data_IF_161026870639
#
_entry.id   IF_161026870639
#
_cell.length_a   1.000
_cell.length_b   1.000
_cell.length_c   1.000
_cell.angle_alpha   90.00
_cell.angle_beta   90.00
_cell.angle_gamma   90.00
#
_symmetry.space_group_name_H-M   'P 1'
#
loop_
_entity.id
_entity.type
_entity.pdbx_description
1 polymer ?
#
# COMPACT_ATOMS: atom_id res chain seq x y z
N UNK A 1 14.59 19.30 -4.03
CA UNK A 1 14.86 17.96 -4.48
C UNK A 1 16.06 17.57 -5.08
N UNK A 2 17.42 17.87 -4.68
CA UNK A 2 18.41 17.00 -6.01
C UNK A 2 19.32 17.84 -7.07
N UNK A 3 19.74 19.18 -6.52
CA UNK A 3 20.82 19.74 -7.45
C UNK A 3 21.80 18.91 -8.02
N UNK A 4 21.47 17.62 -8.84
CA UNK A 4 22.76 16.60 -9.38
C UNK A 4 23.70 17.40 -9.84
N UNK A 5 23.65 18.22 -10.70
CA UNK A 5 24.05 19.16 -11.49
C UNK A 5 25.83 18.68 -11.09
N UNK A 6 25.75 19.50 -9.95
CA UNK A 6 27.56 20.03 -9.20
C UNK A 6 27.60 18.57 -8.52
N UNK A 7 26.76 17.73 -8.35
CA UNK A 7 27.30 16.12 -7.90
C UNK A 7 28.03 15.79 -8.81
N UNK A 8 27.55 15.81 -10.24
CA UNK A 8 27.67 15.22 -11.85
C UNK A 8 29.29 14.96 -12.36
N UNK A 9 30.11 15.93 -11.73
CA UNK A 9 31.39 16.62 -12.01
C UNK A 9 32.29 15.44 -11.02
N UNK A 10 32.07 15.08 -9.95
CA UNK A 10 32.83 14.32 -8.82
C UNK A 10 32.41 13.42 -9.13
N UNK A 11 30.68 12.53 -9.26
CA UNK A 11 30.74 11.35 -9.66
C UNK A 11 31.65 10.35 -11.01
N UNK A 12 32.07 11.32 -12.27
CA UNK A 12 32.43 10.32 -13.07
C UNK A 12 33.89 10.64 -12.92
N UNK A 13 35.14 10.83 -11.62
CA UNK A 13 35.94 10.78 -11.21
C UNK A 13 36.02 9.22 -9.52
N UNK A 14 34.56 9.16 -9.48
CA UNK A 14 35.21 8.18 -8.31
C UNK A 14 34.28 7.00 -8.98
N UNK A 15 34.75 6.24 -9.40
CA UNK A 15 34.45 5.00 -10.35
C UNK A 15 34.98 3.75 -9.30
N UNK A 16 34.44 3.91 -7.86
CA UNK A 16 35.12 3.17 -6.94
C UNK A 16 33.92 2.33 -6.03
N UNK A 17 32.55 2.21 -6.75
CA UNK A 17 31.58 1.50 -5.48
C UNK A 17 32.19 0.08 -5.63
N UNK A 18 32.17 -0.92 -5.12
CA UNK A 18 32.07 -2.29 -5.44
C UNK A 18 31.05 -3.00 -5.90
N UNK A 19 31.32 -3.20 -7.07
CA UNK A 19 29.67 -3.48 -7.91
C UNK A 19 28.92 -4.44 -7.43
N UNK A 20 29.83 -5.34 -6.06
CA UNK A 20 28.58 -5.85 -5.32
C UNK A 20 27.91 -5.07 -4.72
N UNK A 21 27.91 -4.35 -4.05
CA UNK A 21 27.10 -3.93 -3.30
C UNK A 21 25.96 -2.97 -3.75
N UNK A 22 26.18 -2.35 -5.02
CA UNK A 22 25.39 -1.94 -6.14
C UNK A 22 24.60 -3.35 -6.70
N UNK A 23 24.82 -4.15 -7.30
CA UNK A 23 24.10 -5.38 -7.52
C UNK A 23 23.33 -5.56 -6.55
N UNK A 24 23.91 -5.75 -4.84
CA UNK A 24 22.60 -6.42 -3.89
C UNK A 24 21.61 -5.18 -3.70
N UNK A 25 22.05 -4.08 -3.71
CA UNK A 25 20.99 -3.25 -3.93
C UNK A 25 19.79 -2.77 -4.95
N UNK A 26 20.14 -3.10 -6.11
CA UNK A 26 19.53 -3.32 -6.95
C UNK A 26 18.36 -5.07 -7.26
N UNK A 27 19.12 -5.92 -6.72
CA UNK A 27 18.59 -7.08 -6.30
C UNK A 27 17.51 -7.24 -5.28
N UNK A 28 17.94 -6.19 -4.38
CA UNK A 28 16.80 -6.23 -3.35
C UNK A 28 15.78 -5.50 -3.88
N UNK A 29 15.86 -4.60 -4.19
CA UNK A 29 14.72 -3.26 -4.94
C UNK A 29 13.94 -3.89 -5.72
N UNK A 30 14.48 -4.77 -6.66
CA UNK A 30 13.97 -5.96 -7.74
C UNK A 30 12.95 -6.93 -7.10
N UNK A 31 13.38 -7.46 -6.19
CA UNK A 31 12.63 -8.38 -5.38
C UNK A 31 10.95 -7.93 -4.91
N UNK A 32 11.06 -6.32 -4.67
CA UNK A 32 9.73 -5.95 -4.53
C UNK A 32 8.93 -5.86 -5.19
N UNK A 33 9.43 -5.96 -6.40
CA UNK A 33 8.48 -5.34 -7.68
C UNK A 33 7.13 -6.29 -7.96
N UNK A 34 7.69 -8.01 -7.77
CA UNK A 34 7.35 -9.37 -7.86
C UNK A 34 5.62 -9.17 -6.82
N UNK A 35 6.51 -8.61 -5.39
CA UNK A 35 5.44 -8.94 -4.58
C UNK A 35 4.56 -7.81 -4.61
N UNK A 36 5.07 -6.86 -5.01
CA UNK A 36 3.94 -5.38 -5.21
C UNK A 36 2.73 -5.60 -6.08
N UNK A 37 3.67 -6.34 -7.36
CA UNK A 37 2.42 -6.67 -8.70
C UNK A 37 1.78 -7.88 -8.28
N UNK A 38 2.09 -9.14 -7.75
CA UNK A 38 1.22 -9.98 -7.21
C UNK A 38 0.53 -9.69 -5.95
N UNK A 39 0.74 -9.12 -4.90
CA UNK A 39 0.01 -8.95 -3.99
C UNK A 39 -1.51 -7.68 -4.02
N UNK A 40 -0.90 -6.69 -5.09
CA UNK A 40 -2.00 -5.99 -5.24
C UNK A 40 -2.90 -6.26 -6.36
N UNK A 41 -1.99 -6.80 -7.56
CA UNK A 41 -3.26 -7.99 -8.58
C UNK A 41 -4.55 -8.40 -7.70
N UNK A 42 -4.04 -9.07 -6.77
CA UNK A 42 -5.00 -10.15 -5.90
C UNK A 42 -5.97 -9.31 -5.21
N UNK A 43 -6.05 -8.13 -4.80
CA UNK A 43 -6.55 -7.25 -4.38
C UNK A 43 -7.46 -6.85 -4.98
N UNK A 44 -7.25 -6.53 -6.30
CA UNK A 44 -7.94 -6.41 -7.38
C UNK A 44 -9.02 -7.44 -7.98
N UNK A 45 -8.04 -8.14 -8.39
CA UNK A 45 -9.16 -9.58 -8.71
C UNK A 45 -9.88 -9.89 -7.62
N UNK A 46 -9.70 -9.54 -6.28
CA UNK A 46 -10.87 -10.38 -5.17
C UNK A 46 -11.64 -9.24 -5.40
N UNK A 47 -11.86 -7.92 -5.41
CA UNK A 47 -12.59 -7.40 -5.29
C UNK A 47 -13.89 -7.63 -6.45
N UNK A 48 -13.23 -7.94 -8.02
CA UNK A 48 -14.02 -8.39 -8.76
C UNK A 48 -14.70 -9.61 -9.17
N UNK A 49 -13.95 -10.83 -8.40
CA UNK A 49 -14.58 -11.84 -8.18
C UNK A 49 -15.53 -11.61 -6.98
N UNK A 50 -15.67 -10.98 -6.16
CA UNK A 50 -16.54 -11.24 -4.78
C UNK A 50 -17.31 -10.01 -4.79
N UNK A 51 -18.64 -10.14 -5.04
CA UNK A 51 -19.79 -9.15 -4.99
C UNK A 51 -19.94 -8.52 -3.34
N UNK A 52 -19.42 -9.60 -2.47
CA UNK A 52 -19.74 -8.83 -1.24
C UNK A 52 -18.49 -7.51 -0.94
N UNK A 53 -17.42 -7.59 -1.46
CA UNK A 53 -16.61 -6.83 -1.51
C UNK A 53 -16.83 -5.49 -2.31
N UNK A 54 -18.38 -5.25 -2.93
CA UNK A 54 -18.70 -4.04 -3.50
C UNK A 54 -19.05 -3.12 -2.57
N UNK A 55 -18.29 -2.99 -1.40
CA UNK A 55 -18.42 -1.96 -0.99
C UNK A 55 -17.74 -0.65 -0.88
N UNK A 56 -18.07 0.36 -0.27
CA UNK A 56 -17.77 2.02 -0.17
C UNK A 56 -15.79 1.53 -0.43
N UNK A 57 -15.46 1.11 0.85
CA UNK A 57 -14.24 0.92 1.52
C UNK A 57 -13.09 0.14 0.93
N UNK A 58 -13.52 -0.84 -0.26
CA UNK A 58 -13.35 -1.58 -0.95
C UNK A 58 -12.59 -1.24 -1.82
N UNK A 59 -13.61 -0.30 -2.42
CA UNK A 59 -13.32 0.75 -3.92
C UNK A 59 -12.23 1.63 -3.70
N UNK A 60 -12.44 2.12 -2.49
CA UNK A 60 -10.95 2.74 -1.86
C UNK A 60 -9.59 1.98 -2.13
N UNK A 61 -9.58 0.67 -1.45
CA UNK A 61 -8.75 -0.33 -1.48
C UNK A 61 -8.12 -0.79 -2.93
N UNK A 62 -9.32 -0.97 -3.82
CA UNK A 62 -8.90 -0.98 -5.26
C UNK A 62 -8.41 0.38 -5.78
N UNK A 63 -8.60 1.40 -5.62
CA UNK A 63 -7.89 2.39 -6.45
C UNK A 63 -6.08 2.80 -5.44
N UNK A 64 -6.32 2.48 -4.12
CA UNK A 64 -5.04 2.15 -3.93
C UNK A 64 -4.53 1.38 -4.19
N UNK A 65 -4.33 0.10 -4.53
CA UNK A 65 -3.87 -0.93 -4.98
C UNK A 65 -3.40 -0.45 -6.55
N UNK A 66 -4.19 0.35 -7.40
CA UNK A 66 -3.73 0.49 -8.55
C UNK A 66 -2.39 1.71 -8.61
N UNK A 67 -2.68 2.60 -7.67
CA UNK A 67 -1.71 3.42 -7.30
C UNK A 67 0.12 2.52 -6.62
N UNK A 68 -0.57 1.70 -6.04
CA UNK A 68 0.73 0.60 -5.35
C UNK A 68 1.24 0.01 -7.02
N UNK A 69 0.55 -0.52 -8.17
CA UNK A 69 0.69 -1.26 -8.79
C UNK A 69 1.51 0.01 -10.39
N UNK A 70 1.80 0.97 -10.03
CA UNK A 70 2.55 1.99 -10.42
C UNK A 70 3.38 2.26 -9.99
N UNK A 71 3.78 2.31 -8.85
CA UNK A 71 5.15 2.27 -7.67
C UNK A 71 5.67 0.74 -8.01
N UNK A 72 4.87 -0.39 -8.26
CA UNK A 72 5.86 -1.64 -8.70
C UNK A 72 6.35 -1.74 -10.20
N UNK A 73 5.56 -1.33 -10.89
CA UNK A 73 5.46 -1.27 -12.01
C UNK A 73 6.25 -0.39 -12.83
N UNK A 74 6.19 1.31 -12.72
CA UNK A 74 6.87 2.19 -13.14
C UNK A 74 7.98 2.70 -11.86
N UNK A 75 7.84 3.40 -11.39
CA UNK A 75 8.74 3.92 -10.18
C UNK A 75 10.15 3.21 -9.68
N UNK A 76 9.54 1.33 -9.44
CA UNK A 76 10.60 0.53 -8.87
C UNK A 76 11.91 0.57 -10.06
N UNK A 77 11.39 0.21 -11.33
CA UNK A 77 11.91 -0.09 -12.46
C UNK A 77 13.28 1.64 -12.48
N UNK A 78 12.66 2.19 -12.46
CA UNK A 78 12.81 3.87 -13.10
C UNK A 78 14.25 4.27 -11.76
N UNK A 79 13.60 3.90 -10.58
CA UNK A 79 14.86 4.01 -9.84
C UNK A 79 15.95 3.02 -10.13
N UNK A 80 15.94 1.64 -10.22
CA UNK A 80 16.86 0.63 -10.60
C UNK A 80 17.62 1.27 -11.89
N UNK A 81 17.17 2.37 -12.66
CA UNK A 81 17.72 3.13 -13.80
C UNK A 81 18.44 3.70 -13.29
N UNK A 82 17.85 4.87 -12.63
CA UNK A 82 18.79 6.33 -11.89
C UNK A 82 20.02 5.41 -11.38
N UNK A 83 20.13 4.78 -10.37
CA UNK A 83 20.75 3.54 -9.32
C UNK A 83 22.15 2.67 -11.15
N UNK A 84 21.54 2.34 -11.69
CA UNK A 84 22.38 1.73 -12.72
C UNK A 84 22.67 2.20 -14.24
N UNK A 85 22.51 3.15 -14.37
CA UNK A 85 22.98 4.15 -15.79
C UNK A 85 23.02 5.64 -16.18
N UNK A 86 22.79 6.15 -14.48
CA UNK A 86 22.31 7.72 -14.10
C UNK A 86 22.38 8.75 -15.67
N UNK A 87 21.89 8.55 -16.81
CA UNK A 87 21.00 9.64 -17.58
C UNK A 87 20.08 10.28 -17.43
N UNK A 88 20.01 11.41 -18.34
CA UNK A 88 19.17 13.01 -18.24
C UNK A 88 17.96 11.81 -19.20
N UNK A 89 17.19 11.19 -18.79
CA UNK A 89 15.99 11.79 -18.55
C UNK A 89 15.07 11.05 -17.94
N UNK A 90 15.50 9.52 -17.05
CA UNK A 90 14.74 8.97 -16.30
C UNK A 90 14.48 9.72 -14.93
N UNK A 91 15.45 10.88 -14.66
CA UNK A 91 15.40 11.74 -13.33
C UNK A 91 13.94 12.12 -12.58
N UNK A 92 13.71 13.24 -14.30
CA UNK A 92 12.23 14.40 -13.74
C UNK A 92 11.33 13.60 -14.07
N UNK A 93 11.31 12.22 -15.07
CA UNK A 93 9.94 10.94 -15.04
C UNK A 93 9.88 10.35 -13.49
N UNK A 94 11.18 9.75 -13.04
CA UNK A 94 11.23 9.36 -11.65
C UNK A 94 10.71 10.57 -10.38
N UNK A 95 10.99 11.66 -10.09
CA UNK A 95 10.46 12.62 -9.65
C UNK A 95 9.39 12.63 -9.53
N UNK A 96 8.77 12.83 -10.54
CA UNK A 96 7.31 12.94 -11.10
C UNK A 96 6.80 11.57 -10.50
N UNK A 97 6.58 10.25 -10.87
CA UNK A 97 6.11 9.24 -10.62
C UNK A 97 6.58 8.86 -8.79
N UNK A 98 7.61 9.08 -8.69
CA UNK A 98 8.08 9.14 -7.21
C UNK A 98 7.00 9.98 -6.12
N UNK A 99 7.14 11.20 -6.42
CA UNK A 99 6.27 12.02 -5.64
C UNK A 99 4.96 11.83 -5.46
N UNK A 100 4.25 11.40 -6.87
CA UNK A 100 2.85 11.12 -7.21
C UNK A 100 2.39 9.99 -6.69
N UNK A 101 3.09 8.90 -6.49
CA UNK A 101 3.02 7.58 -6.00
C UNK A 101 2.61 7.86 -4.46
N UNK A 102 3.52 8.41 -3.71
CA UNK A 102 4.04 9.09 -2.43
C UNK A 102 2.46 9.35 -2.34
N UNK A 103 2.06 10.86 -3.05
CA UNK A 103 1.17 11.63 -2.55
C UNK A 103 -0.32 11.04 -2.39
N UNK A 104 -0.24 9.88 -3.96
CA UNK A 104 -1.01 8.60 -3.90
C UNK A 104 -1.80 7.89 -2.98
N UNK A 105 -0.55 7.00 -2.23
CA UNK A 105 -0.64 6.13 -1.45
C UNK A 105 -0.97 6.51 -0.26
N UNK A 106 -0.36 8.22 0.36
CA UNK A 106 -0.88 8.49 1.75
C UNK A 106 -2.27 9.41 1.59
N UNK A 107 -2.66 9.93 0.71
CA UNK A 107 -4.35 10.23 0.88
C UNK A 107 -5.27 8.98 0.80
N UNK A 108 -4.79 8.07 -0.34
CA UNK A 108 -5.90 6.89 -0.16
C UNK A 108 -5.90 6.45 1.11
N UNK A 109 -4.97 6.13 1.72
CA UNK A 109 -4.58 5.91 3.25
C UNK A 109 -5.36 6.34 4.26
N UNK A 110 -5.37 8.05 3.98
CA UNK A 110 -5.70 9.03 5.05
C UNK A 110 -7.45 8.90 4.34
N UNK A 111 -8.03 8.31 2.70
CA UNK A 111 -9.31 8.00 2.74
C UNK A 111 -9.96 7.26 3.47
N UNK A 112 -9.14 6.24 3.02
CA UNK A 112 -9.78 5.08 3.99
C UNK A 112 -10.14 5.53 5.72
N UNK A 113 -9.07 5.59 6.43
CA UNK A 113 -9.24 6.47 7.47
C UNK A 113 -10.41 6.78 8.14
N UNK A 114 -10.49 7.88 7.21
CA UNK A 114 -12.06 8.87 7.37
C UNK A 114 -12.91 8.42 7.23
N UNK A 115 -13.32 7.28 5.80
CA UNK A 115 -14.37 6.56 5.45
C UNK A 115 -14.28 5.36 6.21
N UNK A 116 -13.81 4.63 7.64
CA UNK A 116 -13.81 4.09 8.08
C UNK A 116 -13.96 4.32 9.62
N UNK A 117 -13.37 5.43 10.01
CA UNK A 117 -14.43 6.64 11.14
C UNK A 117 -15.93 7.03 10.92
N UNK A 118 -16.21 7.57 9.27
CA UNK A 118 -17.33 7.62 9.43
C UNK A 118 -18.36 6.40 9.68
N UNK A 119 -18.47 5.65 9.10
CA UNK A 119 -18.85 4.14 8.96
C UNK A 119 -19.12 3.38 10.68
N UNK A 120 -17.79 3.78 11.55
CA UNK A 120 -18.14 3.28 12.67
C UNK A 120 -18.62 4.12 13.34
N UNK A 121 -18.36 5.41 13.54
CA UNK A 121 -18.93 6.60 14.53
C UNK A 121 -19.80 7.42 14.54
N UNK A 122 -20.05 7.37 13.37
CA UNK A 122 -21.53 7.76 12.19
C UNK A 122 -21.80 7.11 11.49
N UNK A 123 -22.93 5.84 11.94
CA UNK A 123 -23.63 5.14 10.90
C UNK A 123 -24.01 5.56 10.31
N UNK A 124 -25.49 6.45 11.00
CA UNK A 124 -26.42 7.41 10.17
C UNK A 124 -26.16 7.98 9.53
N UNK A 125 -24.92 9.10 9.21
CA UNK A 125 -24.51 9.63 8.50
C UNK A 125 -23.94 9.01 7.06
N UNK A 126 -23.22 8.04 7.59
CA UNK A 126 -22.07 6.95 6.27
C UNK A 126 -23.96 6.27 5.30
N UNK A 127 -24.89 6.07 5.80
CA UNK A 127 -25.84 5.45 5.10
C UNK A 127 -26.41 6.58 4.50
N UNK A 128 -26.62 7.72 4.48
CA UNK A 128 -27.42 9.07 3.70
C UNK A 128 -26.21 9.31 2.98
N UNK A 129 -24.86 9.02 2.95
CA UNK A 129 -23.87 9.84 2.15
C UNK A 129 -24.14 9.12 1.11
N UNK A 130 -23.82 10.56 -0.04
CA UNK A 130 -24.46 10.14 -1.40
C UNK A 130 -23.16 8.93 -2.08
N UNK A 131 -23.31 8.45 -2.98
CA UNK A 131 -21.56 8.16 -3.68
C UNK A 131 -20.97 8.52 -4.56
N UNK A 132 -21.45 9.96 -5.03
CA UNK A 132 -20.55 10.82 -5.44
C UNK A 132 -19.80 11.44 -4.60
N UNK A 133 -19.63 11.55 -2.92
CA UNK A 133 -18.48 12.05 -2.31
C UNK A 133 -17.35 11.17 -2.26
N UNK A 134 -17.64 10.02 -2.05
CA UNK A 134 -16.89 8.94 -2.50
C UNK A 134 -16.06 8.52 -3.45
N UNK A 135 -16.79 9.20 -5.09
CA UNK A 135 -16.18 9.17 -6.18
C UNK A 135 -15.38 10.39 -6.14
N UNK A 136 -16.07 11.77 -5.67
CA UNK A 136 -14.89 13.12 -5.43
C UNK A 136 -14.10 13.12 -5.04
N UNK A 137 -13.87 12.08 -3.80
CA UNK A 137 -12.62 11.65 -3.00
C UNK A 137 -11.67 10.77 -3.67
N UNK A 138 -12.13 10.08 -4.53
CA UNK A 138 -11.13 9.56 -5.16
C UNK A 138 -10.69 10.80 -6.41
N UNK A 139 -11.16 10.76 -7.31
CA UNK A 139 -10.94 11.95 -8.04
C UNK A 139 -10.01 13.26 -7.65
N UNK A 140 -10.38 13.73 -5.79
CA UNK A 140 -9.46 14.48 -5.31
C UNK A 140 -8.41 14.28 -5.06
N UNK A 141 -7.90 12.66 -4.59
CA UNK A 141 -6.59 12.00 -4.66
C UNK A 141 -5.79 12.14 -5.88
N UNK A 142 -6.38 11.57 -6.53
CA UNK A 142 -5.76 11.62 -8.04
C UNK A 142 -5.05 12.67 -8.60
N UNK A 143 -6.22 14.24 -8.65
CA UNK A 143 -5.74 15.23 -9.16
C UNK A 143 -4.59 15.53 -8.41
N UNK A 144 -5.04 16.02 -6.94
CA UNK A 144 -3.95 16.89 -6.20
C UNK A 144 -2.71 16.16 -6.06
N UNK A 145 -2.69 14.92 -6.05
CA UNK A 145 -1.18 13.89 -6.22
C UNK A 145 -0.56 14.40 -7.64
N UNK A 146 -1.01 14.48 -8.49
CA UNK A 146 -0.51 15.01 -10.25
C UNK A 146 -0.36 16.23 -9.80
N UNK A 147 -0.99 17.23 -9.62
CA UNK A 147 -0.69 18.51 -9.45
C UNK A 147 0.49 18.68 -8.22
N UNK A 148 0.45 17.58 -7.24
CA UNK A 148 1.31 18.45 -6.24
C UNK A 148 2.73 17.91 -7.16
N UNK A 149 3.05 16.06 -7.98
CA UNK A 149 3.81 15.71 -8.79
C UNK A 149 4.21 16.95 -9.92
N UNK A 150 3.30 17.23 -10.86
CA UNK A 150 3.87 18.25 -11.81
C UNK A 150 4.46 19.58 -11.48
N UNK A 151 4.03 20.09 -10.08
CA UNK A 151 4.89 21.19 -9.51
C UNK A 151 6.19 21.04 -9.21
N UNK A 152 6.48 19.77 -9.17
CA UNK A 152 8.21 19.35 -8.99
C UNK A 152 8.91 19.67 -9.92
N UNK A 153 8.31 20.12 -11.31
CA UNK A 153 8.96 20.18 -12.50
C UNK A 153 10.08 21.38 -12.44
N UNK A 154 8.63 22.53 -11.48
CA UNK A 154 8.65 23.95 -11.92
C UNK A 154 10.06 24.31 -10.64
N UNK A 155 10.73 24.88 -10.81
CA UNK A 155 12.28 25.33 -10.06
C UNK A 155 12.67 26.39 -10.26
N UNK A 156 12.42 27.80 -10.40
CA UNK A 156 12.75 29.03 -10.52
C UNK A 156 14.03 29.42 -9.59
N UNK A 157 13.34 28.69 -8.32
CA UNK A 157 14.89 29.49 -7.21
C UNK A 157 14.75 28.19 -6.54
N UNK A 158 15.96 28.20 -5.97
CA UNK A 158 16.44 27.47 -4.71
C UNK A 158 15.28 27.88 -3.16
N UNK A 159 14.87 29.18 -3.14
CA UNK A 159 13.90 29.82 -2.24
C UNK A 159 12.48 28.75 -2.60
N UNK A 160 11.70 28.93 -4.06
CA UNK A 160 10.91 28.32 -4.41
C UNK A 160 11.20 26.83 -3.75
N UNK A 161 12.17 26.30 -4.35
CA UNK A 161 12.53 24.83 -4.12
C UNK A 161 12.21 24.34 -2.67
N UNK A 162 12.74 25.02 -1.38
CA UNK A 162 12.69 25.44 -0.05
C UNK A 162 10.92 25.47 0.56
N UNK A 163 10.58 26.39 -0.07
CA UNK A 163 9.11 26.57 0.40
C UNK A 163 7.99 25.41 -0.11
N UNK A 164 8.76 24.99 -1.18
CA UNK A 164 7.88 23.70 -2.09
C UNK A 164 8.13 22.47 -1.38
N UNK A 165 9.46 22.00 -0.80
CA UNK A 165 9.96 20.42 0.13
C UNK A 165 9.09 21.29 1.26
N UNK A 166 8.72 22.65 1.99
CA UNK A 166 7.85 22.59 3.21
C UNK A 166 6.18 22.25 3.07
N UNK A 167 6.10 22.71 1.63
CA UNK A 167 4.61 22.59 1.15
C UNK A 167 4.16 21.03 1.17
N UNK A 168 5.28 20.08 0.34
CA UNK A 168 5.24 18.90 0.59
C UNK A 168 5.24 18.04 1.57
N UNK A 169 6.36 18.51 2.69
CA UNK A 169 5.97 17.87 3.59
C UNK A 169 4.96 18.14 4.97
N UNK A 170 4.24 19.23 4.75
CA UNK A 170 3.04 19.68 5.67
C UNK A 170 2.25 18.68 5.05
N UNK A 171 1.59 18.79 3.42
CA UNK A 171 0.78 18.15 2.96
C UNK A 171 0.88 16.64 2.64
N UNK A 172 1.64 16.00 2.69
CA UNK A 172 2.53 15.08 2.82
C UNK A 172 2.70 13.72 3.87
N UNK A 173 2.63 14.79 4.50
CA UNK A 173 3.32 14.21 6.16
C UNK A 173 2.52 14.46 7.45
N UNK A 174 2.94 15.98 7.27
CA UNK A 174 2.28 16.49 8.54
C UNK A 174 0.52 16.51 9.06
N UNK A 175 -0.12 16.84 7.63
CA UNK A 175 -1.49 16.76 7.36
C UNK A 175 -2.39 15.32 7.52
N UNK A 176 -2.43 14.68 6.41
CA UNK A 176 -2.14 13.49 6.62
C UNK A 176 -1.91 12.36 8.30
N UNK A 177 -0.88 12.80 8.67
CA UNK A 177 -0.65 12.05 9.84
C UNK A 177 -1.43 12.55 11.24
N UNK A 178 -1.96 13.97 11.45
CA UNK A 178 -2.69 14.46 12.08
C UNK A 178 -4.43 14.19 12.05
N UNK A 179 -4.49 14.14 10.31
CA UNK A 179 -6.10 13.29 10.45
C UNK A 179 -6.45 12.35 10.90
N UNK A 180 -5.31 11.14 10.68
CA UNK A 180 -4.96 9.90 10.90
C UNK A 180 -5.41 9.25 12.07
N UNK A 181 -4.38 10.28 12.45
CA UNK A 181 -4.70 10.00 14.39
C UNK A 181 -5.36 10.99 15.09
N UNK A 182 -5.77 11.55 14.64
CA UNK A 182 -7.42 12.24 15.29
C UNK A 182 -8.97 11.52 15.35
N UNK A 183 -8.89 11.02 13.69
CA UNK A 183 -9.93 9.85 13.19
C UNK A 183 -9.47 8.43 14.11
N UNK A 184 -8.24 7.79 14.37
CA UNK A 184 -8.42 6.90 15.20
C UNK A 184 -8.84 6.92 16.70
N UNK A 185 -8.38 7.76 17.25
CA UNK A 185 -8.73 8.11 18.34
C UNK A 185 -9.96 8.63 18.23
N UNK A 186 -10.75 8.91 17.59
CA UNK A 186 -12.20 8.86 17.04
C UNK A 186 -12.98 7.38 17.65
N UNK A 187 -12.27 6.89 16.95
CA UNK A 187 -12.70 4.98 16.75
C UNK A 187 -12.72 4.40 17.66
N UNK A 188 -11.50 4.73 18.50
CA UNK A 188 -10.76 4.11 19.64
C UNK A 188 -12.29 4.76 20.76
N UNK A 189 -12.00 5.75 20.81
CA UNK A 189 -13.25 6.16 22.01
C UNK A 189 -14.93 5.47 21.77
N UNK A 190 -14.94 5.65 20.47
CA UNK A 190 -16.38 5.37 20.49
C UNK A 190 -16.28 3.59 20.43
N UNK A 191 -15.64 3.06 19.94
CA UNK A 191 -15.54 1.79 20.28
C UNK A 191 -15.68 1.39 21.74
N UNK A 192 -14.76 1.99 22.51
CA UNK A 192 -14.95 2.02 23.98
C UNK A 192 -16.08 2.52 24.69
N UNK A 193 -16.89 3.49 23.78
CA UNK A 193 -18.15 3.82 24.60
C UNK A 193 -19.18 2.89 23.92
N UNK A 194 -19.20 1.71 23.17
CA UNK A 194 -20.48 0.95 22.45
C UNK A 194 -19.97 -0.18 23.71
N UNK A 195 -18.53 -0.56 24.20
CA UNK A 195 -18.32 -1.99 24.75
C UNK A 195 -19.08 -1.15 26.26
N UNK A 196 -18.96 0.47 26.77
CA UNK A 196 -19.63 0.50 27.90
C UNK A 196 -21.11 0.10 28.12
N UNK A 197 -21.54 0.57 26.67
CA UNK A 197 -23.59 0.96 26.60
C UNK A 197 -23.47 -0.92 27.28
N UNK A 198 -22.83 -1.65 26.21
CA UNK A 198 -22.98 -2.83 26.54
C UNK A 198 -23.13 -3.65 27.68
N UNK A 199 -22.36 -2.83 28.29
CA UNK A 199 -21.43 -3.40 29.96
C UNK A 199 -22.76 -3.00 30.69
N UNK A 200 -23.38 -2.15 30.53
CA UNK A 200 -24.45 -2.09 31.40
C UNK A 200 -25.65 -2.93 32.01
N UNK A 201 -25.23 -3.43 33.44
CA UNK A 201 -25.95 -4.61 34.34
C UNK A 201 -27.69 -4.27 34.14
N UNK A 202 -28.18 -5.38 33.29
CA UNK A 202 -29.33 -6.43 33.97
C UNK A 202 -29.28 -7.15 34.76
N UNK A 203 -27.65 -7.28 35.00
CA UNK A 203 -27.46 -8.77 35.96
C UNK A 203 -26.24 -8.84 37.07
N UNK A 204 -26.10 -9.48 37.98
CA UNK A 204 -24.51 -9.40 38.19
C UNK A 204 -23.77 -10.50 37.83
N UNK A 205 -22.36 -9.98 37.46
CA UNK A 205 -21.74 -10.21 36.41
C UNK A 205 -20.41 -11.62 36.89
N UNK A 206 -20.59 -12.43 36.27
CA UNK A 206 -19.55 -13.80 36.52
C UNK A 206 -18.24 -13.11 36.27
N UNK A 207 -17.59 -13.01 37.43
CA UNK A 207 -16.10 -12.39 37.56
C UNK A 207 -14.77 -13.21 36.27
N UNK A 208 -14.93 -13.90 35.33
CA UNK A 208 -14.55 -14.42 33.85
C UNK A 208 -14.66 -13.32 32.78
N UNK A 209 -15.78 -12.81 32.83
CA UNK A 209 -16.26 -11.89 31.09
C UNK A 209 -15.64 -10.72 31.24
N UNK A 210 -15.62 -10.24 32.51
CA UNK A 210 -14.74 -8.75 32.33
C UNK A 210 -13.18 -8.37 31.82
N UNK A 211 -12.34 -9.72 32.02
CA UNK A 211 -10.86 -9.99 32.06
C UNK A 211 -11.01 -10.32 30.47
N UNK A 212 -11.90 -11.01 29.83
CA UNK A 212 -11.68 -11.24 28.43
C UNK A 212 -12.09 -10.16 27.61
N UNK A 213 -13.55 -9.38 27.88
CA UNK A 213 -14.07 -8.05 27.40
C UNK A 213 -12.54 -7.04 27.46
N UNK A 214 -11.50 -6.91 28.29
CA UNK A 214 -10.80 -6.17 28.52
C UNK A 214 -9.73 -6.32 27.56
N UNK A 215 -9.05 -7.34 27.38
CA UNK A 215 -8.44 -8.18 26.43
C UNK A 215 -8.76 -8.05 24.88
N UNK A 216 -9.82 -8.03 24.85
CA UNK A 216 -10.17 -7.94 23.31
C UNK A 216 -10.17 -6.33 22.73
N UNK A 217 -10.63 -5.71 23.87
CA UNK A 217 -10.16 -4.01 23.55
C UNK A 217 -9.26 -3.70 23.41
N UNK A 218 -8.23 -4.22 24.40
CA UNK A 218 -7.06 -4.03 23.98
C UNK A 218 -6.30 -4.97 22.88
N UNK A 219 -6.84 -5.90 22.22
CA UNK A 219 -6.18 -6.26 20.90
C UNK A 219 -6.64 -5.41 19.92
N UNK A 220 -7.90 -4.91 20.04
CA UNK A 220 -8.26 -3.80 18.58
C UNK A 220 -7.51 -2.38 18.85
N UNK A 221 -7.33 -2.31 20.43
CA UNK A 221 -6.21 -0.66 20.64
C UNK A 221 -4.77 -1.12 20.17
N UNK A 222 -4.09 -2.34 20.37
CA UNK A 222 -3.09 -2.33 19.38
C UNK A 222 -3.16 -2.61 18.14
N UNK A 223 -3.79 -2.99 17.54
CA UNK A 223 -3.95 -3.19 16.10
C UNK A 223 -3.79 -2.04 15.66
N UNK A 224 -5.01 -0.93 16.04
CA UNK A 224 -4.84 0.26 15.67
C UNK A 224 -3.34 1.20 15.87
N UNK A 225 -2.77 1.08 16.67
CA UNK A 225 -1.30 1.66 17.11
C UNK A 225 -0.67 0.99 16.18
N UNK A 226 -0.48 -0.21 15.66
CA UNK A 226 0.18 -0.85 15.12
C UNK A 226 0.30 -0.34 13.53
N UNK A 227 -1.35 -0.31 13.34
CA UNK A 227 -1.07 0.10 11.83
C UNK A 227 -0.39 1.65 11.72
N UNK A 228 -0.99 2.33 12.54
CA UNK A 228 -0.67 4.08 12.87
C UNK A 228 0.65 4.13 12.91
N UNK A 229 1.51 3.64 13.47
CA UNK A 229 2.97 2.94 13.74
C UNK A 229 3.51 2.64 12.34
N UNK A 230 3.03 1.64 11.86
CA UNK A 230 3.56 1.24 10.51
C UNK A 230 3.83 2.61 9.09
N UNK A 231 2.92 3.37 9.30
CA UNK A 231 2.25 3.90 8.38
C UNK A 231 3.81 5.16 8.72
N UNK A 232 3.59 5.76 9.83
CA UNK A 232 4.56 6.92 10.39
C UNK A 232 5.91 6.36 9.98
N UNK A 233 6.36 4.90 10.34
CA UNK A 233 7.77 4.57 10.41
C UNK A 233 7.94 4.30 8.85
N UNK A 234 6.82 3.81 7.98
CA UNK A 234 7.13 3.91 6.27
C UNK A 234 7.71 5.26 5.98
N UNK A 235 6.67 6.35 5.96
CA UNK A 235 7.01 7.44 5.53
C UNK A 235 7.60 8.28 6.17
N UNK A 236 7.70 8.73 7.68
CA UNK A 236 8.72 9.96 8.19
C UNK A 236 9.90 9.96 7.68
N UNK A 237 10.88 9.09 7.21
CA UNK A 237 12.36 9.26 6.87
C UNK A 237 12.27 9.46 5.64
N UNK A 238 11.83 9.36 4.79
CA UNK A 238 11.39 10.01 3.41
C UNK A 238 11.14 11.28 3.03
N UNK A 239 9.89 11.93 4.40
CA UNK A 239 9.38 13.06 4.46
C UNK A 239 10.55 13.86 4.78
N UNK A 240 11.43 13.60 6.07
CA UNK A 240 12.88 14.26 7.00
C UNK A 240 13.70 14.45 6.27
N UNK A 241 14.23 13.23 5.30
CA UNK A 241 14.72 13.27 4.00
C UNK A 241 14.89 14.21 3.08
N UNK A 242 13.72 14.57 2.71
CA UNK A 242 13.52 15.11 1.37
C UNK A 242 13.64 16.58 2.37
N UNK A 243 13.13 17.26 3.37
CA UNK A 243 13.40 17.98 3.98
C UNK A 243 14.90 18.73 4.08
N UNK A 244 15.52 17.68 4.80
CA UNK A 244 16.83 18.11 4.50
C UNK A 244 17.59 18.13 3.15
N UNK A 245 17.12 17.58 2.12
CA UNK A 245 17.64 17.68 1.07
C UNK A 245 17.54 19.21 0.18
N UNK A 246 16.35 19.47 0.86
CA UNK A 246 16.16 21.04 0.54
C UNK A 246 16.92 22.42 1.14
N UNK A 247 17.32 22.03 2.30
CA UNK A 247 17.69 23.18 3.44
C UNK A 247 19.19 23.01 3.72
N UNK A 248 19.49 21.76 3.91
CA UNK A 248 20.87 21.37 4.22
C UNK A 248 21.50 20.14 3.63
N UNK A 249 21.53 20.61 1.93
CA UNK A 249 22.26 18.69 1.14
C UNK A 249 23.75 19.12 1.03
N UNK A 250 24.25 20.62 1.20
CA UNK A 250 25.59 20.49 1.48
C UNK A 250 26.53 20.08 2.82
N UNK A 251 25.66 20.75 3.89
CA UNK A 251 25.52 20.34 5.16
C UNK A 251 25.88 19.20 5.83
N UNK A 252 24.06 18.22 5.94
CA UNK A 252 24.17 17.23 6.16
C UNK A 252 24.17 16.42 5.43
N UNK A 253 24.63 16.25 4.20
CA UNK A 253 24.41 14.97 3.21
C UNK A 253 26.09 14.74 3.36
N UNK A 254 26.85 13.27 3.59
CA UNK A 254 27.85 12.81 3.04
C UNK A 254 28.13 13.22 1.90
N UNK A 255 29.71 13.70 1.81
CA UNK A 255 30.60 14.14 0.75
C UNK A 255 30.58 13.19 -0.37
N UNK A 256 30.48 12.02 0.06
CA UNK A 256 30.47 10.58 -0.32
C UNK A 256 29.33 10.35 -1.22
N UNK A 257 29.68 10.15 -2.50
CA UNK A 257 27.92 9.81 -3.06
C UNK A 257 27.56 8.34 -2.71
N UNK A 258 28.40 7.24 -2.46
CA UNK A 258 28.15 5.65 -1.80
C UNK A 258 27.25 6.16 -0.81
N UNK A 259 27.63 7.10 0.49
CA UNK A 259 26.84 7.15 1.69
C UNK A 259 25.74 7.80 1.53
N UNK A 260 25.62 8.92 0.50
CA UNK A 260 24.29 9.19 0.38
C UNK A 260 23.14 8.22 -0.11
N UNK A 261 24.12 7.59 -1.32
CA UNK A 261 23.24 6.44 -1.95
C UNK A 261 22.68 5.57 -0.90
N UNK A 262 23.24 5.37 -0.39
CA UNK A 262 22.98 4.11 0.72
C UNK A 262 21.75 4.82 1.90
N UNK A 263 22.32 5.95 1.96
CA UNK A 263 20.63 6.42 3.01
C UNK A 263 19.51 6.83 2.57
N UNK A 264 19.74 6.98 0.92
CA UNK A 264 18.75 7.22 0.32
C UNK A 264 18.07 6.36 -0.39
N UNK A 265 18.73 4.79 -0.69
CA UNK A 265 18.27 3.73 -1.28
C UNK A 265 17.73 2.89 0.57
N UNK A 266 17.98 3.01 1.02
CA UNK A 266 17.51 2.74 2.14
C UNK A 266 16.04 2.79 2.86
N UNK A 267 16.05 4.28 2.82
CA UNK A 267 14.78 4.99 3.09
C UNK A 267 13.81 4.81 1.84
N UNK A 268 13.81 4.60 0.94
CA UNK A 268 13.59 4.35 -0.78
C UNK A 268 12.85 3.13 -0.08
N UNK A 269 13.43 2.01 0.43
CA UNK A 269 13.10 0.57 0.25
C UNK A 269 12.22 0.49 1.12
N UNK A 270 12.33 1.62 2.18
CA UNK A 270 11.34 1.53 3.67
C UNK A 270 9.76 2.30 2.93
N UNK A 271 9.92 3.04 2.15
CA UNK A 271 8.90 4.19 1.32
C UNK A 271 7.73 2.81 0.55
N UNK A 272 9.37 2.32 -0.42
CA UNK A 272 8.24 1.08 -1.23
C UNK A 272 7.83 -0.24 -0.28
N UNK A 273 8.01 -0.71 0.40
CA UNK A 273 7.45 -1.72 1.60
C UNK A 273 6.30 -1.16 1.69
N UNK A 274 5.93 0.27 2.05
CA UNK A 274 4.20 0.15 2.56
C UNK A 274 3.64 -0.09 1.01
N UNK A 275 3.48 0.23 0.19
CA UNK A 275 3.11 -0.67 -1.37
C UNK A 275 2.78 -2.18 -0.92
N UNK A 276 4.25 -2.45 -1.06
CA UNK A 276 4.38 -3.97 -0.55
C UNK A 276 3.53 -4.60 0.32
N UNK A 277 3.36 -4.09 1.86
CA UNK A 277 2.61 -4.28 2.48
C UNK A 277 0.97 -4.34 2.97
N UNK A 278 0.78 -3.64 1.86
CA UNK A 278 -0.52 -3.69 2.28
C UNK A 278 -2.09 -4.78 1.92
N UNK A 279 -1.63 -5.73 0.77
CA UNK A 279 -2.50 -6.93 0.66
C UNK A 279 -1.86 -7.47 1.85
N UNK A 280 -0.70 -7.93 2.56
CA UNK A 280 -0.72 -8.74 3.92
C UNK A 280 -1.63 -8.08 5.14
N UNK A 281 -1.48 -6.76 5.35
CA UNK A 281 -2.27 -5.96 6.02
C UNK A 281 -4.12 -6.64 6.28
N UNK A 282 -4.31 -6.56 4.38
CA UNK A 282 -5.46 -6.95 4.61
C UNK A 282 -6.12 -8.55 4.31
N UNK A 283 -4.98 -9.28 3.80
CA UNK A 283 -4.82 -10.54 4.41
C UNK A 283 -5.23 -11.47 5.63
N UNK A 284 -4.28 -10.36 7.12
CA UNK A 284 -4.68 -10.38 8.48
C UNK A 284 -5.56 -10.44 8.90
N UNK A 285 -6.29 -8.98 8.68
CA UNK A 285 -7.06 -7.89 9.15
C UNK A 285 -8.63 -8.14 8.83
N UNK A 286 -8.77 -8.32 7.14
CA UNK A 286 -10.14 -8.09 6.69
C UNK A 286 -10.20 -10.03 6.37
N UNK A 287 -11.33 -10.45 7.48
CA UNK A 287 -11.80 -11.81 7.06
C UNK A 287 -12.44 -12.09 5.89
N UNK A 288 -13.28 -10.82 4.75
CA UNK A 288 -13.81 -11.35 3.61
C UNK A 288 -12.95 -11.47 2.47
N UNK A 289 -11.93 -10.07 2.40
CA UNK A 289 -10.84 -10.52 1.89
C UNK A 289 -9.99 -11.61 1.70
N UNK A 290 -9.34 -11.62 3.00
CA UNK A 290 -8.85 -12.71 3.24
C UNK A 290 -9.48 -14.35 2.53
N UNK A 291 -10.88 -14.84 3.38
CA UNK A 291 -11.14 -16.02 2.39
C UNK A 291 -11.60 -15.78 0.99
N UNK A 292 -11.60 -14.61 -0.03
CA UNK A 292 -11.29 -14.72 -1.38
C UNK A 292 -9.77 -14.62 -1.95
N UNK A 293 -8.92 -14.01 -1.56
CA UNK A 293 -7.65 -14.78 -1.54
C UNK A 293 -7.39 -16.09 -1.73
N UNK A 294 -7.61 -16.34 -0.30
CA UNK A 294 -7.35 -18.19 -0.42
C UNK A 294 -8.57 -19.21 -1.70
N UNK A 295 -9.33 -18.37 -2.00
CA UNK A 295 -10.55 -18.68 -3.34
C UNK A 295 -9.77 -18.72 -4.25
N UNK A 296 -9.12 -17.48 -4.51
CA UNK A 296 -8.58 -17.86 -5.69
C UNK A 296 -7.37 -18.12 -5.76
N UNK A 297 -6.15 -18.39 -4.84
CA UNK A 297 -5.22 -19.02 -4.99
C UNK A 297 -5.22 -20.70 -5.18
N UNK A 298 -6.68 -20.82 -4.02
CA UNK A 298 -6.95 -22.24 -4.31
C UNK A 298 -7.37 -23.13 -5.92
N UNK A 299 -8.29 -22.04 -6.32
CA UNK A 299 -8.89 -22.17 -7.63
C UNK A 299 -7.70 -22.31 -8.70
N UNK A 300 -6.94 -21.67 -8.95
CA UNK A 300 -5.62 -21.35 -9.33
C UNK A 300 -5.24 -22.89 -9.24
N UNK A 301 -4.85 -23.07 -8.51
CA UNK A 301 -3.73 -24.15 -8.08
C UNK A 301 -4.55 -25.71 -8.82
N UNK A 302 -6.13 -25.61 -8.36
CA UNK A 302 -6.81 -27.05 -8.63
C UNK A 302 -7.10 -26.69 -10.61
N UNK A 303 -7.01 -25.74 -10.87
CA UNK A 303 -7.01 -25.34 -12.86
C UNK A 303 -5.41 -25.87 -12.98
N UNK A 304 -4.75 -25.10 -12.58
CA UNK A 304 -3.78 -26.18 -12.90
C UNK A 304 -3.20 -27.89 -12.70
N UNK A 305 -3.83 -28.02 -11.92
CA UNK A 305 -4.03 -29.71 -12.18
C UNK A 305 -4.91 -30.49 -12.64
N UNK A 306 -5.56 -29.45 -13.65
CA UNK A 306 -6.44 -30.49 -14.16
C UNK A 306 -5.97 -30.24 -15.50
N UNK A 307 -5.33 -29.83 -16.14
CA UNK A 307 -4.51 -29.82 -17.64
C UNK A 307 -3.83 -31.11 -16.80
N UNK A 308 -5.17 -32.34 -17.40
CA UNK A 308 -4.70 -33.85 -17.89
C UNK A 308 -4.13 -33.56 -19.00
N UNK A 309 -3.44 -34.66 -19.66
CA UNK A 309 -2.69 -35.28 -20.82
C UNK A 309 -3.79 -35.57 -21.97
N UNK A 310 -3.71 -35.10 -22.67
CA UNK A 310 -4.91 -35.54 -24.24
C UNK A 310 -4.62 -37.13 -24.39
N UNK A 311 -5.68 -37.97 -23.67
CA UNK A 311 -5.82 -39.59 -23.99
C UNK A 311 -5.77 -39.75 -25.63
N UNK A 312 -5.15 -40.75 -26.34
CA UNK A 312 -5.40 -40.96 -27.43
C UNK A 312 -6.86 -41.50 -27.90
N UNK A 313 -7.87 -41.24 -28.66
CA UNK A 313 -9.16 -41.67 -28.94
C UNK A 313 -8.91 -43.02 -28.98
N UNK A 314 -10.26 -43.65 -28.41
CA UNK A 314 -11.18 -44.78 -28.88
C UNK A 314 -12.23 -45.16 -27.93
N UNK A 315 -13.19 -45.35 -27.67
CA UNK A 315 -14.32 -45.99 -27.52
C UNK A 315 -15.09 -44.97 -26.71
N UNK A 316 -16.37 -44.85 -27.28
CA UNK A 316 -17.42 -44.30 -27.26
C UNK A 316 -18.16 -44.70 -25.69
N UNK A 317 -17.71 -43.97 -24.65
CA UNK A 317 -18.72 -43.47 -23.56
C UNK A 317 -18.18 -42.02 -22.71
N UNK A 318 -18.89 -41.32 -22.94
CA UNK A 318 -18.58 -39.82 -22.47
C UNK A 318 -19.14 -39.73 -21.10
N UNK A 319 -17.76 -40.13 -20.24
CA UNK A 319 -17.96 -39.97 -18.94
C UNK A 319 -17.57 -38.82 -18.18
N UNK A 320 -18.09 -37.78 -18.26
CA UNK A 320 -18.18 -36.29 -17.54
C UNK A 320 -17.91 -36.74 -15.78
N UNK A 321 -16.55 -36.55 -15.68
CA UNK A 321 -16.43 -36.18 -14.40
C UNK A 321 -16.39 -34.92 -13.89
N UNK A 322 -16.95 -34.98 -12.60
CA UNK A 322 -16.67 -33.19 -12.13
C UNK A 322 -15.68 -33.64 -10.79
N UNK A 323 -14.63 -32.89 -10.47
CA UNK A 323 -14.08 -32.88 -9.53
C UNK A 323 -14.22 -31.67 -8.26
N UNK A 324 -15.03 -32.20 -7.30
CA UNK A 324 -15.05 -31.83 -6.15
C UNK A 324 -14.14 -31.30 -5.43
N UNK A 325 -13.31 -30.50 -5.27
CA UNK A 325 -12.16 -29.44 -4.54
C UNK A 325 -12.64 -29.09 -3.08
N UNK A 326 -14.02 -29.48 -2.72
CA UNK A 326 -13.75 -29.15 -1.04
C UNK A 326 -13.51 -30.53 -0.55
N UNK A 327 -13.58 -31.60 -1.02
CA UNK A 327 -13.54 -32.86 -0.37
C UNK A 327 -12.75 -33.90 -1.28
N UNK A 328 -11.49 -33.19 -1.84
CA UNK A 328 -11.02 -34.78 -2.84
C UNK A 328 -11.47 -35.76 -3.55
N UNK A 329 -12.43 -35.15 -3.86
CA UNK A 329 -13.39 -36.34 -4.51
C UNK A 329 -13.75 -36.38 -5.45
N UNK A 330 -13.40 -37.23 -6.81
CA UNK A 330 -14.14 -37.69 -8.07
C UNK A 330 -15.61 -37.97 -8.23
N UNK A 331 -16.20 -36.89 -8.48
CA UNK A 331 -17.84 -37.02 -8.40
C UNK A 331 -17.97 -37.49 -10.02
N UNK A 332 -18.65 -38.58 -10.00
CA UNK A 332 -18.84 -39.12 -11.79
C UNK A 332 -20.31 -38.88 -11.75
N UNK A 333 -20.61 -38.13 -12.72
CA UNK A 333 -22.10 -38.07 -12.78
C UNK A 333 -22.29 -38.90 -14.42
N UNK A 334 -22.84 -40.05 -14.32
CA UNK A 334 -23.61 -41.09 -15.49
C UNK A 334 -24.86 -40.12 -15.88
N UNK A 335 -24.04 -39.44 -16.79
CA UNK A 335 -26.03 -39.28 -17.28
C UNK A 335 -26.05 -40.31 -18.82
N UNK A 336 -27.08 -41.09 -18.19
CA UNK A 336 -27.74 -42.18 -18.97
C UNK A 336 -28.56 -41.01 -20.11
N UNK A 337 -27.89 -40.91 -21.69
CA UNK A 337 -28.62 -40.29 -23.02
C UNK A 337 -30.03 -41.20 -23.06
#
# INVERSE_FOLDING_TARGET
MMNLSKTTSNFTRTSGLLPVEKQLMIGFTGILIPLILTGNTLVIVSYKSNRRLHTRTYTFLVSLAVSDLLVGGVNIPLWIGCIAHYDICYKAIFTFTDLFGAFASILHLTAITIERYIAICQPYFHETLPARYHKGTLIFVWVFSSTMASLSWYRPSETFTQAYSCIVFVAGFVLPVTIVISMYIGIFRTAKSLIRRQQRPYLPAVEGEGRQHTRKDQKLAVTVAVICGLFIIAWLPFFILSIIAAFCYRGCFPANATDTLRIVTSVKWLHYSNSMVNPIVYALRDEEMRNTFYRILRFKACRNKLTIPKAPSKTNLATNYTYNCSNNNLIGSKTLL
#
